data_IF_527315131136
#
_entry.id   IF_527315131136
#
_cell.length_a   1.000
_cell.length_b   1.000
_cell.length_c   1.000
_cell.angle_alpha   90.00
_cell.angle_beta   90.00
_cell.angle_gamma   90.00
#
_symmetry.space_group_name_H-M   'P 1'
#
loop_
_entity.id
_entity.type
_entity.pdbx_description
1 polymer ?
#
# COMPACT_ATOMS: atom_id res chain seq x y z
N UNK A 1 4.62 -5.89 13.23
CA UNK A 1 5.60 -4.95 13.10
C UNK A 1 4.34 -3.45 12.74
N UNK A 2 4.40 -2.66 13.89
CA UNK A 2 3.59 -1.62 13.49
C UNK A 2 4.16 -0.31 12.33
N UNK A 3 3.46 0.10 11.58
CA UNK A 3 3.71 1.14 10.97
C UNK A 3 3.87 2.88 11.42
N UNK A 4 4.64 3.54 11.39
CA UNK A 4 4.85 4.77 12.16
C UNK A 4 4.56 5.66 11.11
N UNK A 5 4.15 7.08 11.56
CA UNK A 5 3.28 7.74 11.09
C UNK A 5 4.41 8.51 10.03
N UNK A 6 6.07 8.38 10.41
CA UNK A 6 7.08 8.66 9.40
C UNK A 6 7.05 7.85 8.10
N UNK A 7 7.05 6.80 8.20
CA UNK A 7 7.20 5.86 7.22
C UNK A 7 5.63 6.57 6.38
N UNK A 8 4.99 6.41 6.82
CA UNK A 8 3.12 7.03 6.30
C UNK A 8 3.93 8.39 5.59
N UNK A 9 4.94 9.13 5.91
CA UNK A 9 4.89 10.75 4.90
C UNK A 9 4.80 10.58 3.58
N UNK A 10 5.75 9.90 2.92
CA UNK A 10 5.83 9.83 1.52
C UNK A 10 5.67 8.65 1.29
N UNK A 11 4.42 8.34 0.86
CA UNK A 11 3.91 6.69 0.07
C UNK A 11 3.84 6.41 -1.20
N UNK A 12 4.93 5.85 -1.53
CA UNK A 12 5.00 5.36 -3.31
C UNK A 12 4.01 4.52 -3.78
N UNK A 13 3.38 4.27 -4.25
CA UNK A 13 2.64 2.83 -5.41
C UNK A 13 3.25 2.92 -6.63
N UNK A 14 3.74 1.81 -7.10
CA UNK A 14 3.77 1.82 -8.40
C UNK A 14 3.34 1.36 -9.52
N UNK A 15 3.66 1.74 -10.66
CA UNK A 15 2.67 1.62 -11.73
C UNK A 15 3.46 1.76 -13.29
N UNK A 16 3.40 0.21 -13.54
CA UNK A 16 4.27 -0.01 -14.83
C UNK A 16 4.24 0.94 -16.31
N UNK A 17 2.95 1.05 -15.90
CA UNK A 17 2.51 2.74 -17.12
C UNK A 17 3.55 3.61 -17.32
N UNK A 18 3.71 3.74 -15.96
CA UNK A 18 4.52 5.58 -16.17
C UNK A 18 6.78 4.89 -16.15
N UNK A 19 6.80 3.90 -16.76
CA UNK A 19 8.35 3.16 -17.07
C UNK A 19 8.43 3.56 -18.04
N UNK A 20 9.74 4.40 -18.57
CA UNK A 20 10.41 4.90 -19.72
C UNK A 20 10.63 3.47 -20.55
N UNK A 21 11.38 3.91 -22.04
CA UNK A 21 11.95 3.12 -21.96
C UNK A 21 13.42 2.76 -21.82
N UNK A 22 14.07 1.84 -21.39
CA UNK A 22 15.06 1.32 -20.20
C UNK A 22 14.85 1.22 -18.91
N UNK A 23 13.74 1.82 -18.34
CA UNK A 23 13.52 1.83 -17.09
C UNK A 23 13.13 0.48 -16.49
N UNK A 24 13.17 0.19 -15.67
CA UNK A 24 12.30 -1.21 -14.36
C UNK A 24 11.69 -0.55 -13.33
N UNK A 25 10.66 -1.33 -12.74
CA UNK A 25 10.27 -0.78 -11.27
C UNK A 25 11.69 -0.30 -10.35
N UNK A 26 12.45 -1.68 -10.70
CA UNK A 26 13.69 -1.29 -9.61
C UNK A 26 14.48 -0.43 -10.31
N UNK A 27 14.66 0.38 -10.79
CA UNK A 27 15.41 1.76 -11.11
C UNK A 27 15.01 2.63 -10.83
N UNK A 28 13.73 2.69 -10.97
CA UNK A 28 12.56 3.79 -10.63
C UNK A 28 12.40 3.93 -9.21
N UNK A 29 12.24 3.01 -8.58
CA UNK A 29 12.04 2.67 -6.90
C UNK A 29 13.36 2.87 -6.33
N UNK A 30 14.33 3.15 -6.98
CA UNK A 30 15.76 3.14 -6.31
C UNK A 30 15.82 5.12 -6.09
N UNK A 31 15.33 5.45 -7.32
CA UNK A 31 15.49 6.98 -7.56
C UNK A 31 14.42 7.25 -6.32
N UNK A 32 13.65 6.79 -6.25
CA UNK A 32 12.37 7.27 -5.64
C UNK A 32 12.89 7.43 -4.00
N UNK A 33 13.38 5.98 -3.45
CA UNK A 33 13.94 5.65 -1.88
C UNK A 33 15.49 6.93 -2.02
N UNK A 34 16.25 7.20 -2.99
CA UNK A 34 17.04 8.13 -3.11
C UNK A 34 16.36 9.54 -2.74
N UNK A 35 15.11 9.98 -3.32
CA UNK A 35 14.55 11.14 -3.23
C UNK A 35 13.49 11.18 -1.68
N UNK A 36 13.50 9.80 -1.33
CA UNK A 36 13.61 10.16 0.20
C UNK A 36 12.07 9.98 0.85
N UNK A 37 11.66 8.98 -0.66
CA UNK A 37 9.95 7.61 -0.03
C UNK A 37 10.66 7.44 1.27
N UNK A 38 9.84 7.19 1.98
CA UNK A 38 9.55 6.64 3.17
C UNK A 38 8.62 5.04 3.36
N UNK A 39 7.82 4.73 2.54
CA UNK A 39 7.10 3.24 2.48
C UNK A 39 6.76 3.27 0.61
N UNK A 40 7.13 2.13 0.30
CA UNK A 40 6.65 1.61 -1.26
C UNK A 40 5.40 0.78 -1.42
N UNK A 41 4.45 0.62 -1.85
CA UNK A 41 3.52 -0.10 -2.34
C UNK A 41 4.08 -0.56 -3.34
N UNK A 42 4.03 -2.03 -3.67
CA UNK A 42 4.33 -3.01 -5.16
C UNK A 42 2.94 -3.37 -5.56
N UNK A 43 1.96 -2.63 -6.51
CA UNK A 43 0.86 -2.69 -7.24
C UNK A 43 0.87 -3.42 -8.87
N UNK A 44 0.63 -4.32 -8.89
CA UNK A 44 0.42 -5.08 -10.22
C UNK A 44 -0.39 -5.76 -9.99
N UNK A 45 -1.44 -5.06 -10.68
CA UNK A 45 -3.14 -5.64 -10.67
C UNK A 45 -2.82 -6.81 -11.82
N UNK A 46 -2.35 -6.94 -12.99
CA UNK A 46 -2.28 -7.55 -14.54
C UNK A 46 -1.27 -8.56 -14.21
N UNK A 47 -0.40 -8.57 -13.59
CA UNK A 47 0.84 -9.55 -13.76
C UNK A 47 0.63 -10.77 -13.04
N UNK A 48 1.46 -12.10 -13.75
CA UNK A 48 1.14 -13.41 -13.13
C UNK A 48 1.73 -13.07 -11.82
N UNK A 49 1.65 -14.33 -10.67
CA UNK A 49 2.13 -14.58 -9.52
C UNK A 49 3.44 -14.01 -9.25
N UNK A 50 4.22 -15.17 -10.77
CA UNK A 50 5.60 -15.26 -10.41
C UNK A 50 6.36 -14.24 -10.88
N UNK A 51 5.77 -13.03 -11.63
CA UNK A 51 6.32 -12.01 -11.92
C UNK A 51 6.23 -11.18 -10.77
N UNK A 52 5.24 -11.03 -9.96
CA UNK A 52 5.13 -9.93 -8.86
C UNK A 52 5.81 -10.89 -7.73
N UNK A 53 5.94 -12.19 -7.67
CA UNK A 53 6.80 -12.75 -6.48
C UNK A 53 8.37 -12.14 -6.53
N UNK A 54 8.80 -12.58 -8.26
CA UNK A 54 10.22 -12.03 -8.81
C UNK A 54 10.60 -10.43 -8.16
N UNK A 55 9.65 -9.76 -8.65
CA UNK A 55 9.88 -8.31 -8.09
C UNK A 55 9.99 -7.74 -6.45
N UNK A 56 8.55 -8.53 -5.90
CA UNK A 56 8.88 -8.23 -4.47
C UNK A 56 10.00 -8.66 -4.28
N UNK A 57 10.78 -9.79 -4.23
CA UNK A 57 12.06 -9.72 -3.56
C UNK A 57 12.93 -9.16 -4.41
N UNK A 58 13.14 -8.50 -5.25
CA UNK A 58 13.86 -7.29 -5.52
C UNK A 58 13.69 -6.41 -5.12
N UNK A 59 12.54 -5.83 -4.91
CA UNK A 59 12.05 -4.45 -4.35
C UNK A 59 12.05 -4.42 -2.58
N UNK A 60 12.22 -5.82 -2.34
CA UNK A 60 12.38 -6.15 -0.73
C UNK A 60 13.54 -5.79 -0.14
N UNK A 61 14.75 -6.48 -1.15
CA UNK A 61 16.18 -6.12 -0.93
C UNK A 61 16.75 -4.60 -1.05
N UNK A 62 15.92 -4.20 -1.78
CA UNK A 62 16.23 -2.79 -2.11
C UNK A 62 15.47 -1.76 -0.97
N UNK A 63 14.23 -2.01 -0.79
CA UNK A 63 13.40 -1.21 0.51
C UNK A 63 14.60 -1.49 1.70
N UNK A 64 14.71 -2.74 1.78
CA UNK A 64 15.34 -2.89 3.14
C UNK A 64 16.83 -2.55 3.28
N UNK A 65 17.71 -1.89 2.60
CA UNK A 65 18.51 -1.18 1.86
C UNK A 65 18.59 0.41 2.90
N UNK A 66 17.27 1.14 2.48
CA UNK A 66 16.89 2.30 2.67
C UNK A 66 16.25 2.13 4.05
N UNK A 67 15.29 1.00 4.79
CA UNK A 67 15.09 1.04 5.77
C UNK A 67 13.86 1.54 5.58
N UNK A 68 13.24 1.26 4.50
CA UNK A 68 11.63 1.90 4.02
C UNK A 68 10.53 0.64 3.99
N UNK A 69 9.76 0.43 4.69
CA UNK A 69 8.80 -0.91 4.36
C UNK A 69 8.37 -1.17 2.94
N UNK A 70 8.21 -1.96 2.53
CA UNK A 70 7.65 -2.69 1.55
C UNK A 70 6.01 -3.64 1.66
N UNK A 71 5.08 -3.17 0.92
CA UNK A 71 3.92 -3.20 1.02
C UNK A 71 3.62 -4.12 -0.17
N UNK A 72 2.55 -4.70 0.06
CA UNK A 72 2.25 -6.07 -1.36
C UNK A 72 0.74 -5.19 -1.61
N UNK A 73 0.16 -4.92 -2.61
CA UNK A 73 -1.18 -4.65 -3.26
C UNK A 73 -1.96 -5.60 -2.80
N UNK A 74 -3.23 -5.78 -2.62
CA UNK A 74 -4.27 -6.46 -2.47
C UNK A 74 -3.68 -8.60 -2.48
N UNK A 75 -2.71 -8.77 -2.60
CA UNK A 75 -2.27 -9.95 -2.11
C UNK A 75 -1.28 -10.61 -0.83
N UNK A 76 -1.97 -11.05 0.35
CA UNK A 76 -1.48 -11.24 1.33
C UNK A 76 -0.93 -12.33 1.17
N UNK A 77 -1.20 -13.14 0.42
CA UNK A 77 -0.29 -14.51 0.10
C UNK A 77 0.56 -14.64 -0.68
N UNK A 78 0.94 -13.41 -1.08
CA UNK A 78 2.31 -13.17 -1.97
C UNK A 78 2.77 -12.14 -0.92
N UNK A 79 2.70 -11.61 -0.18
CA UNK A 79 3.29 -10.66 0.94
C UNK A 79 3.91 -11.59 2.01
N UNK A 80 3.08 -12.73 2.21
CA UNK A 80 3.62 -13.83 3.41
C UNK A 80 5.15 -14.05 2.57
N UNK A 81 4.56 -15.19 1.36
CA UNK A 81 5.59 -15.45 0.52
C UNK A 81 6.96 -14.71 0.37
N UNK A 82 7.24 -13.85 0.09
CA UNK A 82 8.36 -12.62 0.11
C UNK A 82 9.07 -12.25 1.46
N UNK A 83 7.64 -12.54 2.14
CA UNK A 83 8.31 -11.46 3.65
C UNK A 83 8.33 -9.96 3.50
N UNK A 84 7.64 -9.19 2.58
CA UNK A 84 7.27 -8.16 2.26
C UNK A 84 7.10 -7.65 3.93
N UNK A 85 6.83 -6.54 4.52
CA UNK A 85 6.77 -5.78 5.38
C UNK A 85 5.01 -5.69 5.72
N UNK A 86 4.33 -5.42 4.77
CA UNK A 86 2.66 -5.92 4.58
C UNK A 86 2.17 -6.10 3.32
N UNK A 87 0.73 -5.79 3.43
CA UNK A 87 -0.31 -5.97 2.31
C UNK A 87 -1.09 -4.18 2.87
N UNK A 88 -1.81 -3.80 1.10
CA UNK A 88 -2.50 -2.89 1.67
C UNK A 88 -3.79 -3.69 0.66
N UNK A 89 -5.18 -3.50 1.43
CA UNK A 89 -6.34 -4.12 0.53
C UNK A 89 -7.19 -3.08 0.65
N UNK A 90 -8.17 -3.65 -0.29
CA UNK A 90 -9.59 -2.58 -0.47
C UNK A 90 -10.36 -3.37 0.38
N UNK A 91 -11.52 -2.32 0.06
CA UNK A 91 -12.43 -2.64 1.20
C UNK A 91 -13.52 -4.09 0.02
N UNK A 92 -13.29 -3.67 -0.89
CA UNK A 92 -14.32 -4.98 -2.00
C UNK A 92 -13.10 -6.48 -2.30
N UNK A 93 -12.04 -6.03 -1.90
CA UNK A 93 -11.09 -6.98 -2.35
C UNK A 93 -11.27 -8.16 -1.13
N UNK A 94 -9.74 -8.89 -0.32
CA UNK A 94 -10.13 -9.39 0.78
C UNK A 94 -9.92 -8.91 2.07
N UNK A 95 -11.12 -8.97 2.58
CA UNK A 95 -11.56 -8.53 4.34
C UNK A 95 -9.80 -8.39 4.58
N UNK A 96 -9.66 -7.02 5.46
CA UNK A 96 -8.42 -6.89 6.46
C UNK A 96 -8.51 -8.08 7.96
N UNK A 97 -9.61 -8.27 8.07
CA UNK A 97 -9.47 -9.82 9.06
C UNK A 97 -8.90 -11.07 8.20
N UNK A 98 -9.56 -11.42 7.12
CA UNK A 98 -8.86 -12.30 6.27
C UNK A 98 -7.61 -12.22 6.10
N UNK A 99 -6.91 -11.12 5.58
CA UNK A 99 -5.72 -10.68 5.47
C UNK A 99 -4.96 -10.97 7.30
N UNK A 100 -5.51 -10.65 8.24
CA UNK A 100 -4.91 -11.05 9.16
C UNK A 100 -4.82 -12.36 9.86
N UNK A 101 -5.95 -12.98 9.31
CA UNK A 101 -5.57 -14.48 9.61
C UNK A 101 -4.85 -14.94 8.46
N UNK A 102 -4.40 -14.67 7.53
CA UNK A 102 -3.21 -15.21 6.81
C UNK A 102 -1.70 -14.56 7.13
N UNK A 103 -1.93 -13.84 7.10
CA UNK A 103 -0.20 -12.65 7.79
C UNK A 103 0.12 -12.95 9.19
N UNK A 104 -0.96 -12.73 10.24
CA UNK A 104 -0.54 -13.11 11.75
C UNK A 104 -0.37 -11.24 12.02
N UNK A 105 0.12 -10.90 13.33
CA UNK A 105 0.52 -9.94 14.09
C UNK A 105 1.97 -8.92 13.36
N UNK A 106 2.90 -9.64 12.94
CA UNK A 106 3.61 -9.15 12.32
C UNK A 106 4.01 -8.49 11.21
N UNK A 107 2.52 -8.85 10.66
CA UNK A 107 2.60 -8.11 8.73
C UNK A 107 1.94 -6.60 9.04
N UNK A 108 2.09 -5.71 8.50
CA UNK A 108 1.34 -4.29 8.36
C UNK A 108 0.50 -4.71 7.32
N UNK A 109 -0.73 -4.27 7.55
CA UNK A 109 -2.07 -4.20 7.05
C UNK A 109 -3.07 -2.78 6.80
N UNK A 110 -2.40 -2.34 5.52
CA UNK A 110 -3.20 -1.05 5.30
C UNK A 110 -4.63 -1.28 4.60
N UNK A 111 -5.27 -0.34 4.53
CA UNK A 111 -6.91 -0.42 3.90
C UNK A 111 -7.42 0.92 3.12
N UNK A 112 -7.81 0.62 1.99
CA UNK A 112 -8.75 1.85 2.05
C UNK A 112 -9.98 2.27 2.94
N UNK A 113 -10.39 3.66 2.39
CA UNK A 113 -11.40 4.07 3.10
C UNK A 113 -11.70 5.27 2.46
N UNK A 114 -12.95 6.00 2.38
CA UNK A 114 -14.30 6.73 1.18
C UNK A 114 -14.86 7.19 2.79
N UNK A 115 -15.55 7.02 3.31
CA UNK A 115 -15.96 7.93 4.55
C UNK A 115 -15.67 7.19 5.71
N UNK A 116 -16.36 7.65 6.61
CA UNK A 116 -15.69 7.54 8.54
C UNK A 116 -16.60 6.36 8.60
N UNK A 117 -17.57 5.74 8.29
CA UNK A 117 -17.90 4.50 8.09
C UNK A 117 -16.81 3.33 7.99
N UNK A 118 -16.27 3.59 6.78
CA UNK A 118 -15.31 2.61 6.43
C UNK A 118 -14.51 2.87 7.11
N UNK A 119 -13.69 3.71 7.51
CA UNK A 119 -12.34 4.09 8.35
C UNK A 119 -12.86 3.12 9.68
N UNK A 120 -14.15 3.75 10.74
CA UNK A 120 -14.34 2.67 11.78
C UNK A 120 -14.08 1.32 11.61
N UNK A 121 -14.74 0.85 10.67
CA UNK A 121 -14.60 -0.26 10.24
C UNK A 121 -13.05 -1.12 10.13
N UNK A 122 -12.65 -0.49 9.06
CA UNK A 122 -11.39 -0.82 8.76
C UNK A 122 -10.30 -0.86 10.10
N UNK A 123 -10.20 0.02 10.92
CA UNK A 123 -9.92 0.31 11.99
C UNK A 123 -10.34 -0.58 13.01
N UNK A 124 -11.61 -1.25 13.66
CA UNK A 124 -11.91 -2.30 13.81
C UNK A 124 -11.93 -3.69 13.83
N UNK A 125 -11.61 -3.78 12.57
CA UNK A 125 -11.05 -4.88 11.90
C UNK A 125 -9.67 -5.32 11.77
N UNK A 126 -8.97 -4.09 12.59
CA UNK A 126 -7.39 -3.93 12.97
C UNK A 126 -6.36 -3.98 11.45
N UNK A 127 -6.97 -2.73 11.08
CA UNK A 127 -5.69 -2.08 9.68
C UNK A 127 -4.91 -1.44 10.84
N UNK A 128 -3.74 -1.23 10.46
CA UNK A 128 -2.15 -0.54 10.98
C UNK A 128 -2.60 1.24 10.53
N UNK A 129 -2.92 1.16 9.18
CA UNK A 129 -3.13 2.63 8.54
C UNK A 129 -4.12 2.48 7.36
N UNK A 130 -4.76 3.58 7.36
CA UNK A 130 -5.86 3.93 5.80
C UNK A 130 -5.05 4.67 4.97
N UNK A 131 -5.40 4.61 3.40
CA UNK A 131 -5.57 4.94 2.24
C UNK A 131 -6.72 5.37 1.48
N UNK A 132 -6.91 6.95 2.25
CA UNK A 132 -7.70 8.36 1.64
C UNK A 132 -7.73 8.67 0.62
N UNK A 133 -8.72 8.64 -0.31
CA UNK A 133 -8.51 9.23 -1.55
C UNK A 133 -9.74 9.35 -2.37
N UNK A 134 -9.81 9.60 -3.95
CA UNK A 134 -8.62 10.77 -4.20
C UNK A 134 -8.96 12.27 -3.52
N UNK A 135 -8.21 12.81 -3.14
CA UNK A 135 -8.68 14.21 -2.30
C UNK A 135 -8.52 15.39 -3.62
N UNK A 136 -7.18 14.78 -4.56
CA UNK A 136 -7.01 15.70 -5.85
C UNK A 136 -7.21 15.48 -6.65
N UNK A 137 -8.43 14.13 -6.75
CA UNK A 137 -8.35 13.60 -8.28
C UNK A 137 -7.48 12.45 -8.44
N UNK A 138 -7.42 11.40 -9.49
CA UNK A 138 -6.15 10.21 -10.20
C UNK A 138 -6.36 10.71 -11.56
N UNK A 139 -5.31 10.24 -11.80
CA UNK A 139 -4.87 10.32 -13.35
C UNK A 139 -4.83 8.17 -13.82
N UNK A 140 -4.19 7.78 -12.74
CA UNK A 140 -4.03 6.04 -12.67
C UNK A 140 -5.33 5.15 -12.12
N UNK A 141 -6.22 5.90 -11.39
CA UNK A 141 -6.91 5.20 -11.15
C UNK A 141 -8.48 5.51 -11.81
N UNK A 142 -9.34 5.25 -12.76
CA UNK A 142 -10.49 5.59 -13.62
C UNK A 142 -11.68 5.75 -13.01
N UNK A 143 -12.16 4.77 -12.11
CA UNK A 143 -13.34 4.67 -10.98
C UNK A 143 -13.05 5.26 -9.74
N UNK A 144 -12.20 6.33 -9.23
CA UNK A 144 -12.33 6.59 -7.99
C UNK A 144 -13.36 7.86 -7.68
N UNK A 145 -14.36 8.16 -6.82
CA UNK A 145 -14.91 8.79 -5.99
C UNK A 145 -14.12 10.04 -5.60
N UNK A 146 -14.61 10.90 -5.72
CA UNK A 146 -13.66 12.73 -5.64
C UNK A 146 -13.65 12.85 -3.96
N UNK A 147 -12.87 12.23 -3.12
CA UNK A 147 -12.99 12.31 -1.39
C UNK A 147 -12.53 13.97 -1.36
N UNK A 148 -13.88 14.68 -0.05
CA UNK A 148 -13.91 16.17 0.14
C UNK A 148 -12.74 16.01 1.00
N UNK A 149 -12.33 17.20 1.16
CA UNK A 149 -11.24 17.89 2.28
C UNK A 149 -11.65 17.76 3.44
N UNK A 150 -13.32 17.93 3.59
CA UNK A 150 -14.26 17.84 4.76
C UNK A 150 -14.45 16.02 5.14
N UNK A 151 -14.75 15.71 4.24
CA UNK A 151 -14.46 14.11 4.42
C UNK A 151 -13.59 13.22 4.93
N UNK A 152 -12.27 13.77 4.58
CA UNK A 152 -11.19 13.73 4.93
C UNK A 152 -10.91 14.02 6.22
N UNK A 153 -10.89 15.09 6.90
CA UNK A 153 -11.04 15.72 8.09
C UNK A 153 -11.86 14.65 8.95
N UNK A 154 -13.10 14.53 8.56
CA UNK A 154 -13.90 13.66 9.43
C UNK A 154 -13.21 12.74 9.76
N UNK A 155 -13.26 11.71 8.81
CA UNK A 155 -11.99 10.35 8.35
C UNK A 155 -11.16 10.48 10.12
N UNK A 156 -10.13 11.51 9.52
CA UNK A 156 -9.19 11.90 11.10
C UNK A 156 -9.76 12.28 12.32
N UNK A 157 -10.63 12.98 11.93
CA UNK A 157 -10.67 12.84 13.59
C UNK A 157 -11.76 11.53 14.60
N UNK A 158 -12.19 10.46 13.61
CA UNK A 158 -13.05 10.06 13.70
C UNK A 158 -12.22 8.59 14.59
N UNK A 159 -10.98 8.56 13.60
CA UNK A 159 -9.95 6.87 13.74
C UNK A 159 -8.95 7.55 14.80
N UNK A 160 -8.20 6.58 15.53
CA UNK A 160 -6.72 6.97 16.38
C UNK A 160 -5.52 6.30 15.80
#
# INVERSE_FOLDING_TARGET
MQITPRQLKLYAVTDRSWLKEGETLYSVTEELLKGGVSCIQLREKNAADAQILHEAEQLKELCFRYHVPLIINDRPDLALKTGASGVHVGLSDMGIQKARQILGHDFIIGASAHNVEEALAAEAAGADYLGCGAVFGSKTKTNVSRLSPETLKNICAAVH
#
